data_IF_660506348113
#
_entry.id   IF_660506348113
#
_cell.length_a   1.000
_cell.length_b   1.000
_cell.length_c   1.000
_cell.angle_alpha   90.00
_cell.angle_beta   90.00
_cell.angle_gamma   90.00
#
_symmetry.space_group_name_H-M   'P 1'
#
loop_
_entity.id
_entity.type
_entity.pdbx_description
1 polymer ?
#
# COMPACT_ATOMS: atom_id res chain seq x y z
N UNK A 1 -2.00 16.44 3.07
CA UNK A 1 -1.40 15.34 2.87
C UNK A 1 -0.14 14.91 2.44
N UNK A 2 0.45 14.09 2.69
CA UNK A 2 2.42 14.10 1.96
C UNK A 2 2.16 12.93 1.09
N UNK A 3 2.57 13.33 -0.47
CA UNK A 3 2.22 11.96 -1.04
C UNK A 3 3.47 10.94 -1.06
N UNK A 4 3.52 9.70 -1.42
CA UNK A 4 3.91 8.63 -1.41
C UNK A 4 4.28 8.11 -2.33
N UNK A 5 5.12 8.29 -3.53
CA UNK A 5 5.30 7.33 -4.90
C UNK A 5 5.10 6.33 -4.51
N UNK A 6 4.41 5.13 -4.89
CA UNK A 6 4.35 3.80 -4.88
C UNK A 6 3.89 3.01 -6.49
N UNK A 7 5.17 3.31 -7.42
CA UNK A 7 4.58 2.43 -8.77
C UNK A 7 4.26 1.15 -7.99
N UNK A 8 4.07 0.67 -9.71
CA UNK A 8 3.85 -1.36 -9.45
C UNK A 8 2.10 -1.56 -9.90
N UNK A 9 1.26 -1.23 -9.64
CA UNK A 9 -0.15 -1.34 -9.83
C UNK A 9 -0.07 -0.89 -11.47
N UNK A 10 0.63 1.22 -11.22
CA UNK A 10 0.69 2.00 -12.09
C UNK A 10 2.13 2.32 -12.75
N UNK A 11 2.42 3.08 -13.22
CA UNK A 11 3.67 3.68 -13.45
C UNK A 11 3.30 4.89 -12.19
N UNK A 12 2.15 5.61 -12.41
CA UNK A 12 1.66 6.82 -11.12
C UNK A 12 0.81 6.49 -10.08
N UNK A 13 1.00 5.31 -9.75
CA UNK A 13 0.42 5.07 -8.38
C UNK A 13 1.04 5.72 -7.04
N UNK A 14 0.46 6.49 -6.57
CA UNK A 14 0.45 7.04 -5.31
C UNK A 14 -0.03 6.82 -3.95
N UNK A 15 -0.13 7.09 -3.24
CA UNK A 15 -0.94 7.21 -1.72
C UNK A 15 -0.26 8.27 -1.30
N UNK A 16 -1.75 8.95 -0.21
CA UNK A 16 -1.61 9.63 0.53
C UNK A 16 -1.89 9.85 1.56
N UNK A 17 -1.14 10.75 2.58
CA UNK A 17 -1.10 10.18 4.27
C UNK A 17 -0.63 11.20 4.90
N UNK A 18 -1.30 11.14 6.22
CA UNK A 18 -1.66 12.08 7.10
C UNK A 18 -1.21 11.21 8.45
N UNK A 19 0.35 12.19 8.82
CA UNK A 19 0.65 11.94 10.02
C UNK A 19 -0.01 11.83 11.12
N UNK A 20 -0.29 13.50 11.51
CA UNK A 20 -1.42 13.94 11.70
C UNK A 20 -2.66 12.86 12.44
N UNK A 21 -3.72 12.62 11.55
CA UNK A 21 -4.45 11.77 11.33
C UNK A 21 -4.35 10.44 11.73
N UNK A 22 -3.34 10.01 11.67
CA UNK A 22 -2.65 8.71 11.15
C UNK A 22 -3.93 7.89 10.25
N UNK A 23 -3.66 7.98 8.93
CA UNK A 23 -4.27 7.13 8.35
C UNK A 23 -3.32 7.48 6.53
N UNK A 24 -3.54 6.42 6.07
CA UNK A 24 -2.81 6.65 4.61
C UNK A 24 -4.19 5.97 3.59
N UNK A 25 -4.16 6.73 2.56
CA UNK A 25 -5.00 6.35 1.28
C UNK A 25 -4.33 5.70 0.52
N UNK A 26 -4.46 4.16 0.26
CA UNK A 26 -3.24 3.41 -0.72
C UNK A 26 -4.11 3.22 -1.92
N UNK A 27 -5.06 3.56 -2.72
CA UNK A 27 -5.70 3.67 -3.63
C UNK A 27 -5.52 2.17 -4.15
N UNK A 28 -5.22 1.87 -5.20
CA UNK A 28 -5.03 0.05 -5.68
C UNK A 28 -3.67 -0.36 -5.46
N UNK A 29 -2.81 0.17 -4.60
CA UNK A 29 -1.57 -0.18 -3.93
C UNK A 29 -1.87 -1.64 -2.93
N UNK A 30 -2.36 -1.21 -1.65
CA UNK A 30 -2.33 -2.26 -0.66
C UNK A 30 -3.90 -2.43 -0.30
N UNK A 31 -4.28 -3.13 -0.28
CA UNK A 31 -5.40 -4.25 0.37
C UNK A 31 -5.34 -4.73 1.28
N UNK A 32 -6.48 -4.92 2.00
CA UNK A 32 -6.95 -5.69 3.40
C UNK A 32 -6.38 -7.33 3.05
N UNK A 33 -5.30 -7.54 3.42
CA UNK A 33 -4.48 -9.01 2.87
C UNK A 33 -4.50 -9.24 1.27
N UNK A 34 -4.31 -8.25 0.39
CA UNK A 34 -4.29 -8.65 -0.82
C UNK A 34 -3.72 -7.21 -1.55
N UNK A 35 -3.02 -6.97 -2.45
CA UNK A 35 -2.64 -6.01 -3.24
C UNK A 35 -2.96 -5.84 -4.41
N UNK A 36 -2.51 -4.40 -5.14
CA UNK A 36 -3.01 -4.43 -7.05
C UNK A 36 -2.54 -5.55 -7.77
N UNK A 37 -3.23 -5.34 -8.30
CA UNK A 37 -3.00 -6.26 -9.70
C UNK A 37 -1.68 -5.84 -10.34
N UNK A 38 -1.13 -6.28 -10.79
CA UNK A 38 0.13 -5.96 -11.75
C UNK A 38 0.29 -6.41 -13.03
N UNK A 39 -0.76 -7.47 -14.04
CA UNK A 39 -0.93 -7.77 -15.04
C UNK A 39 -1.19 -7.26 -16.21
N UNK A 40 -1.84 -5.69 -15.63
CA UNK A 40 -2.09 -5.11 -17.08
C UNK A 40 -1.24 -3.93 -17.59
N UNK A 41 -0.95 -3.64 -18.54
CA UNK A 41 0.50 -2.85 -19.33
C UNK A 41 0.74 -1.80 -18.26
N UNK A 42 2.00 -1.85 -18.02
CA UNK A 42 2.67 -1.42 -17.17
C UNK A 42 2.48 -1.43 -15.86
N UNK A 43 1.90 -2.29 -15.44
CA UNK A 43 2.41 -3.00 -14.19
C UNK A 43 3.33 -3.85 -14.04
N UNK A 44 3.82 -3.85 -12.47
CA UNK A 44 5.39 -4.66 -12.63
C UNK A 44 4.68 -4.89 -11.02
N UNK A 45 5.15 -6.18 -10.70
CA UNK A 45 4.96 -7.48 -9.50
C UNK A 45 6.03 -6.69 -8.66
N UNK A 46 7.17 -6.97 -9.17
CA UNK A 46 8.59 -6.36 -7.83
C UNK A 46 8.34 -4.61 -7.32
N UNK A 47 8.39 -3.97 -8.22
CA UNK A 47 8.21 -2.70 -8.13
C UNK A 47 6.75 -3.08 -6.93
N UNK A 48 6.08 -3.22 -7.44
CA UNK A 48 4.61 -2.61 -6.18
C UNK A 48 5.24 -3.42 -5.04
N UNK A 49 5.50 -4.59 -4.70
CA UNK A 49 6.37 -5.40 -3.92
C UNK A 49 7.08 -4.49 -3.37
N UNK A 50 8.14 -3.79 -3.26
CA UNK A 50 9.19 -2.88 -3.12
C UNK A 50 8.81 -1.44 -2.63
N UNK A 51 7.49 -0.61 -3.53
CA UNK A 51 6.93 0.44 -2.91
C UNK A 51 6.37 0.21 -2.07
N UNK A 52 5.65 -1.09 -1.54
CA UNK A 52 4.72 -0.89 -0.12
C UNK A 52 5.49 -1.54 0.97
N UNK A 53 6.75 -2.20 0.90
CA UNK A 53 7.94 -2.51 1.54
C UNK A 53 8.90 -1.23 2.11
N UNK A 54 8.89 -0.29 1.20
CA UNK A 54 9.75 1.15 1.52
C UNK A 54 9.05 2.28 1.98
N UNK A 55 7.65 2.64 1.56
CA UNK A 55 7.29 3.00 1.45
C UNK A 55 5.89 3.25 2.52
N UNK A 56 5.19 2.37 2.59
CA UNK A 56 4.16 1.83 3.62
C UNK A 56 4.41 1.05 4.92
N UNK A 57 5.73 0.35 4.85
CA UNK A 57 5.77 -0.79 5.63
C UNK A 57 6.59 0.16 6.68
N UNK A 58 7.27 1.48 6.22
CA UNK A 58 7.89 2.53 6.86
C UNK A 58 7.30 3.50 7.81
N UNK A 59 5.81 3.02 7.66
CA UNK A 59 4.91 3.76 8.41
C UNK A 59 4.80 3.14 10.14
N UNK A 60 4.15 3.77 10.80
CA UNK A 60 3.51 3.46 12.41
C UNK A 60 2.62 1.76 12.02
N UNK A 61 2.43 1.40 12.99
CA UNK A 61 1.54 0.12 12.42
C UNK A 61 0.11 0.31 13.09
N UNK A 62 0.06 1.44 13.57
CA UNK A 62 -1.49 1.96 14.11
C UNK A 62 -1.99 2.89 13.20
N UNK A 63 -1.54 2.69 11.77
CA UNK A 63 -1.80 3.78 10.52
C UNK A 63 -2.67 3.32 9.93
N UNK A 64 -4.21 3.60 9.88
CA UNK A 64 -5.35 3.15 9.04
C UNK A 64 -4.83 3.33 7.52
N UNK A 65 -5.45 2.23 6.84
CA UNK A 65 -5.09 2.15 5.47
C UNK A 65 -6.29 2.30 4.66
N UNK A 66 -7.20 3.19 4.13
CA UNK A 66 -7.77 3.26 3.60
C UNK A 66 -7.84 2.42 1.56
N UNK A 67 -8.16 1.30 1.90
CA UNK A 67 -8.05 1.32 0.09
C UNK A 67 -8.47 1.89 -0.68
N UNK A 68 -8.46 1.79 -2.08
CA UNK A 68 -9.56 2.09 -3.16
C UNK A 68 -10.40 1.09 -3.58
N UNK A 69 -10.49 -0.31 -2.72
CA UNK A 69 -11.76 -1.07 -3.03
C UNK A 69 -11.39 -2.49 -1.50
N UNK A 70 -12.61 -2.74 -1.11
CA UNK A 70 -12.48 -3.39 0.18
C UNK A 70 -12.65 -2.81 1.26
N UNK A 71 -12.33 -3.71 2.91
CA UNK A 71 -12.54 -2.86 3.94
C UNK A 71 -11.26 -2.64 4.04
N UNK A 72 -11.12 -1.10 5.42
CA UNK A 72 -9.82 -0.85 5.39
C UNK A 72 -8.96 -1.98 6.55
N UNK A 73 -7.58 -1.45 6.67
CA UNK A 73 -6.54 -2.43 7.69
C UNK A 73 -5.88 -1.44 7.91
N UNK A 74 -4.88 -1.75 8.73
CA UNK A 74 -3.62 -0.93 9.13
C UNK A 74 -2.52 -1.90 8.71
N UNK A 75 -1.40 -0.73 8.77
CA UNK A 75 0.10 -0.64 8.05
C UNK A 75 0.50 -1.81 9.76
N UNK A 76 0.40 -2.29 10.41
CA UNK A 76 0.55 -3.39 11.49
C UNK A 76 -0.40 -4.66 10.88
N UNK A 77 -1.45 -4.47 11.06
CA UNK A 77 -2.11 -5.57 10.64
C UNK A 77 -1.63 -6.61 9.05
N UNK A 78 -1.31 -5.57 7.85
CA UNK A 78 -0.85 -5.79 6.65
C UNK A 78 0.20 -6.54 6.90
N UNK A 79 1.69 -5.92 7.68
CA UNK A 79 3.24 -6.40 7.69
C UNK A 79 3.21 -7.76 8.37
N UNK A 80 2.23 -8.03 9.13
CA UNK A 80 1.46 -9.91 9.75
C UNK A 80 0.70 -10.89 8.91
N UNK A 81 0.33 -10.31 8.02
CA UNK A 81 -1.16 -10.66 7.59
C UNK A 81 -0.78 -11.45 5.40
N UNK A 82 -0.58 -9.94 5.70
CA UNK A 82 -0.39 -9.95 4.03
C UNK A 82 0.59 -11.08 3.34
N UNK A 83 -0.61 -12.25 2.38
CA UNK A 83 0.21 -13.18 2.39
C UNK A 83 1.29 -13.04 0.82
N UNK A 84 1.20 -11.89 0.16
CA UNK A 84 1.76 -10.69 -0.34
C UNK A 84 3.18 -10.59 -0.30
N UNK A 85 3.54 -9.92 0.74
CA UNK A 85 4.52 -9.13 1.09
C UNK A 85 5.10 -9.83 2.96
N UNK A 86 4.62 -10.95 3.56
CA UNK A 86 4.99 -12.17 4.48
C UNK A 86 6.28 -13.02 3.50
N UNK A 87 7.20 -12.85 3.50
CA UNK A 87 8.14 -13.83 3.60
C UNK A 87 9.95 -13.13 3.51
#
# INVERSE_FOLDING_TARGET
LKVLLTPGHSPGSICFYSEKDRFVISGDVLFRQSIGRTDLPMGDYETLITSIREKLFTLPDDVTVYPGHGPETTIGYEKLNNPFLVG
#
